data_IF_232715264141
#
_entry.id   IF_232715264141
#
_cell.length_a   1.000
_cell.length_b   1.000
_cell.length_c   1.000
_cell.angle_alpha   90.00
_cell.angle_beta   90.00
_cell.angle_gamma   90.00
#
_symmetry.space_group_name_H-M   'P 1'
#
loop_
_entity.id
_entity.type
_entity.pdbx_description
1 polymer ?
#
# COMPACT_ATOMS: atom_id res chain seq x y z
N UNK A 1 10.14 5.45 -60.43
CA UNK A 1 10.66 4.12 -60.33
C UNK A 1 11.06 3.56 -59.66
N UNK A 2 10.75 2.79 -58.59
CA UNK A 2 10.10 1.56 -58.52
C UNK A 2 9.33 0.63 -57.26
N UNK A 3 8.00 0.70 -57.11
CA UNK A 3 7.03 0.17 -56.33
C UNK A 3 7.40 -1.38 -56.24
N UNK A 4 7.53 -2.17 -54.96
CA UNK A 4 7.77 -3.46 -55.14
C UNK A 4 7.03 -3.79 -53.47
N UNK A 5 5.93 -4.23 -53.80
CA UNK A 5 5.10 -5.23 -52.33
C UNK A 5 5.11 -6.27 -51.51
N UNK A 6 5.14 -5.83 -50.28
CA UNK A 6 4.81 -6.77 -49.48
C UNK A 6 3.67 -7.86 -49.20
N UNK A 7 4.15 -9.22 -49.35
CA UNK A 7 2.78 -10.60 -49.14
C UNK A 7 2.55 -10.67 -47.78
N UNK A 8 1.47 -10.45 -47.88
CA UNK A 8 0.55 -10.62 -46.77
C UNK A 8 0.32 -12.23 -46.33
N UNK A 9 0.36 -13.19 -45.41
CA UNK A 9 -0.25 -14.41 -45.38
C UNK A 9 -1.61 -14.66 -45.41
N UNK A 10 -2.10 -15.56 -46.06
CA UNK A 10 -3.32 -15.66 -46.25
C UNK A 10 -3.95 -16.85 -45.20
N UNK A 11 -5.82 -16.47 -44.48
CA UNK A 11 -5.96 -17.51 -43.55
C UNK A 11 -6.64 -19.10 -43.96
N UNK A 12 -6.95 -19.73 -42.80
CA UNK A 12 -7.14 -20.78 -43.07
C UNK A 12 -8.69 -21.51 -43.65
N UNK A 13 -8.74 -22.78 -44.01
CA UNK A 13 -9.90 -22.57 -44.55
C UNK A 13 -11.05 -23.43 -44.06
N UNK A 14 -12.40 -22.70 -44.70
CA UNK A 14 -13.80 -23.40 -43.55
C UNK A 14 -14.02 -24.75 -44.00
N UNK A 15 -14.40 -25.51 -42.98
CA UNK A 15 -14.82 -26.50 -42.86
C UNK A 15 -16.80 -26.73 -43.78
N UNK A 16 -16.72 -27.77 -44.37
CA UNK A 16 -18.12 -27.40 -45.55
C UNK A 16 -18.67 -28.70 -44.77
N UNK A 17 -19.69 -27.86 -44.44
CA UNK A 17 -21.04 -29.25 -44.03
C UNK A 17 -21.35 -30.85 -44.83
N UNK A 18 -21.30 -31.47 -44.83
CA UNK A 18 -22.29 -32.80 -44.97
C UNK A 18 -23.59 -32.74 -45.63
N UNK A 19 -23.74 -32.92 -46.80
CA UNK A 19 -25.53 -33.42 -46.84
C UNK A 19 -26.14 -34.73 -46.38
N UNK A 20 -27.97 -34.12 -46.46
CA UNK A 20 -28.31 -35.23 -45.24
C UNK A 20 -28.76 -36.44 -46.97
N UNK A 21 -28.94 -37.65 -46.65
CA UNK A 21 -29.47 -38.93 -47.27
C UNK A 21 -30.73 -38.72 -46.94
N UNK A 22 -32.19 -39.35 -48.03
CA UNK A 22 -33.42 -39.26 -47.21
C UNK A 22 -33.85 -39.99 -46.77
N UNK A 23 -35.22 -40.53 -46.24
CA UNK A 23 -36.17 -40.74 -45.49
C UNK A 23 -36.56 -41.93 -46.10
N UNK A 24 -36.66 -42.79 -45.98
CA UNK A 24 -37.40 -44.43 -45.84
C UNK A 24 -37.88 -44.81 -44.49
N UNK A 25 -39.57 -44.64 -44.85
CA UNK A 25 -40.48 -45.35 -43.97
C UNK A 25 -40.45 -46.82 -43.64
N UNK A 26 -40.82 -46.91 -42.43
CA UNK A 26 -41.56 -48.45 -41.37
C UNK A 26 -40.91 -49.34 -41.27
N UNK A 27 -40.09 -50.23 -40.75
CA UNK A 27 -40.80 -51.36 -40.29
C UNK A 27 -40.93 -51.80 -38.70
N UNK A 28 -41.50 -51.86 -37.95
CA UNK A 28 -41.70 -52.02 -36.58
C UNK A 28 -40.52 -53.04 -35.75
N UNK A 29 -39.92 -52.95 -34.55
CA UNK A 29 -39.59 -53.88 -33.55
C UNK A 29 -39.29 -52.75 -32.44
N UNK A 30 -40.06 -53.14 -31.10
CA UNK A 30 -40.03 -52.96 -30.44
C UNK A 30 -38.74 -53.11 -29.04
N UNK A 31 -37.59 -52.47 -28.91
CA UNK A 31 -36.63 -52.42 -28.23
C UNK A 31 -36.02 -51.56 -27.22
N UNK A 32 -35.86 -51.75 -25.73
CA UNK A 32 -36.15 -50.61 -24.97
C UNK A 32 -35.34 -49.34 -25.29
N UNK A 33 -35.70 -48.08 -24.89
CA UNK A 33 -34.94 -47.03 -24.47
C UNK A 33 -34.31 -47.18 -23.08
N UNK A 34 -33.45 -47.04 -23.05
CA UNK A 34 -32.37 -47.03 -21.58
C UNK A 34 -33.00 -45.91 -20.95
N UNK A 35 -33.41 -46.06 -20.07
CA UNK A 35 -33.23 -44.89 -19.54
C UNK A 35 -32.14 -44.50 -18.21
N UNK A 36 -30.61 -44.64 -19.18
CA UNK A 36 -29.43 -44.45 -18.15
C UNK A 36 -28.96 -43.25 -18.07
N UNK A 37 -29.37 -42.18 -18.52
CA UNK A 37 -28.78 -41.14 -18.04
C UNK A 37 -29.06 -40.16 -16.54
N UNK A 38 -29.89 -40.74 -16.30
CA UNK A 38 -30.69 -40.09 -14.54
C UNK A 38 -29.36 -41.04 -13.70
N UNK A 39 -28.70 -41.87 -13.59
CA UNK A 39 -28.35 -42.72 -13.01
C UNK A 39 -27.08 -42.25 -12.14
N UNK A 40 -26.38 -42.26 -13.32
CA UNK A 40 -25.28 -41.12 -13.09
C UNK A 40 -25.29 -39.92 -12.35
N UNK A 41 -25.95 -39.15 -12.28
CA UNK A 41 -25.61 -37.75 -11.84
C UNK A 41 -25.72 -38.05 -10.00
N UNK A 42 -26.79 -38.88 -9.51
CA UNK A 42 -26.90 -39.18 -8.00
C UNK A 42 -25.81 -39.96 -7.78
N UNK A 43 -24.89 -41.13 -8.20
CA UNK A 43 -24.26 -41.44 -7.49
C UNK A 43 -22.34 -40.48 -7.80
N UNK A 44 -22.37 -39.80 -8.80
CA UNK A 44 -21.33 -38.94 -8.62
C UNK A 44 -21.49 -37.98 -7.73
N UNK A 45 -22.42 -36.98 -6.97
CA UNK A 45 -23.18 -36.25 -5.78
C UNK A 45 -22.59 -37.14 -4.75
N UNK A 46 -22.98 -38.43 -4.49
CA UNK A 46 -22.47 -39.17 -3.22
C UNK A 46 -21.35 -39.45 -3.30
N UNK A 47 -20.32 -39.76 -4.30
CA UNK A 47 -18.62 -39.58 -4.45
C UNK A 47 -18.35 -38.31 -3.83
N UNK A 48 -18.62 -37.48 -4.46
CA UNK A 48 -18.47 -36.07 -4.37
C UNK A 48 -18.44 -35.34 -2.57
N UNK A 49 -20.36 -35.63 -2.30
CA UNK A 49 -20.29 -35.78 -0.98
C UNK A 49 -19.31 -36.49 -0.23
N UNK A 50 -18.75 -37.79 -0.32
CA UNK A 50 -18.20 -38.35 0.22
C UNK A 50 -16.55 -37.86 0.54
N UNK A 51 -16.05 -37.57 -0.28
CA UNK A 51 -14.93 -36.95 -0.25
C UNK A 51 -14.69 -35.51 0.18
N UNK A 52 -15.71 -34.84 0.34
CA UNK A 52 -16.05 -33.53 1.01
C UNK A 52 -15.86 -33.95 2.46
N UNK A 53 -16.59 -34.90 2.73
CA UNK A 53 -17.03 -35.14 4.27
C UNK A 53 -15.55 -35.18 4.78
N UNK A 54 -14.51 -36.56 3.92
CA UNK A 54 -13.17 -36.91 4.68
C UNK A 54 -12.23 -35.63 4.66
N UNK A 55 -12.58 -35.02 3.68
CA UNK A 55 -11.41 -33.61 3.51
C UNK A 55 -11.98 -32.98 4.94
N UNK A 56 -13.30 -32.82 5.40
CA UNK A 56 -13.77 -32.15 6.39
C UNK A 56 -13.04 -32.22 7.90
N UNK A 57 -13.47 -34.30 7.66
CA UNK A 57 -12.75 -34.51 9.13
C UNK A 57 -11.58 -34.62 9.11
N UNK A 58 -10.78 -34.69 7.91
CA UNK A 58 -9.37 -34.85 7.67
C UNK A 58 -8.99 -33.60 8.46
N UNK A 59 -9.40 -32.10 8.11
CA UNK A 59 -9.07 -30.82 8.17
C UNK A 59 -9.80 -30.51 10.11
N UNK A 60 -11.15 -31.17 10.75
CA UNK A 60 -10.89 -31.48 12.05
C UNK A 60 -9.82 -31.76 12.47
N UNK A 61 -9.71 -33.10 12.31
CA UNK A 61 -8.29 -33.99 13.10
C UNK A 61 -6.92 -33.16 13.04
N UNK A 62 -7.08 -32.48 12.09
CA UNK A 62 -5.19 -31.03 11.66
C UNK A 62 -6.03 -30.42 12.47
N UNK A 63 -6.92 -29.50 12.99
CA UNK A 63 -7.47 -28.48 13.54
C UNK A 63 -7.08 -28.71 14.72
N UNK A 64 -7.72 -30.08 15.49
CA UNK A 64 -7.84 -30.31 16.39
C UNK A 64 -6.48 -30.61 17.67
N UNK A 65 -5.14 -31.67 16.36
CA UNK A 65 -3.68 -31.79 16.67
C UNK A 65 -3.49 -30.45 16.60
N UNK A 66 -3.77 -29.23 15.97
CA UNK A 66 -2.99 -27.74 15.76
C UNK A 66 -3.48 -27.09 16.93
N UNK A 67 -4.39 -27.10 17.55
CA UNK A 67 -4.98 -26.45 18.55
C UNK A 67 -4.33 -26.33 19.91
N UNK A 68 -3.25 -27.15 20.52
CA UNK A 68 -2.67 -27.30 21.00
C UNK A 68 -1.18 -26.47 21.28
N UNK A 69 -1.26 -25.76 19.86
CA UNK A 69 0.19 -25.18 19.63
C UNK A 69 -0.44 -23.30 18.87
N UNK A 70 -1.84 -23.16 19.00
CA UNK A 70 -2.76 -21.72 18.73
C UNK A 70 -1.99 -21.10 19.76
N UNK A 71 -2.18 -19.59 19.25
CA UNK A 71 -1.73 -18.88 20.69
C UNK A 71 -3.24 -18.92 21.32
N UNK A 72 -2.92 -18.24 22.66
CA UNK A 72 -3.80 -17.92 23.74
C UNK A 72 -4.75 -16.77 23.20
N UNK A 73 -6.38 -17.66 23.09
CA UNK A 73 -7.39 -16.07 22.67
C UNK A 73 -6.55 -14.62 24.02
N UNK A 74 -7.74 -13.83 23.52
CA UNK A 74 -6.84 -12.08 23.38
C UNK A 74 -7.89 -12.27 24.51
N UNK A 75 -7.54 -11.15 26.12
CA UNK A 75 -8.46 -10.96 26.30
C UNK A 75 -10.07 -9.79 26.30
N UNK A 76 -10.95 -9.79 26.91
CA UNK A 76 -11.99 -9.37 26.35
C UNK A 76 -11.71 -7.93 26.20
N UNK A 77 -10.82 -7.17 26.96
CA UNK A 77 -10.97 -5.63 27.34
C UNK A 77 -9.48 -5.38 26.30
N UNK A 78 -8.76 -5.97 25.90
CA UNK A 78 -8.01 -5.26 24.37
C UNK A 78 -9.15 -5.46 23.58
N UNK A 79 -9.97 -6.81 22.92
CA UNK A 79 -11.07 -6.32 22.50
C UNK A 79 -12.02 -5.28 22.25
N UNK A 80 -12.84 -4.80 23.35
CA UNK A 80 -13.43 -3.90 23.68
C UNK A 80 -12.79 -2.37 23.92
N UNK A 81 -11.57 -2.34 24.04
CA UNK A 81 -10.98 -1.06 23.74
C UNK A 81 -10.96 -0.34 24.75
N UNK A 82 -11.01 -1.11 26.32
CA UNK A 82 -10.89 0.31 27.54
C UNK A 82 -9.46 -0.20 28.15
N UNK A 83 -8.74 -0.95 27.66
CA UNK A 83 -7.28 -0.75 28.22
C UNK A 83 -6.36 -0.39 27.01
N UNK A 84 -4.94 0.67 27.93
CA UNK A 84 -3.86 0.40 26.55
C UNK A 84 -3.32 -0.76 26.28
N UNK A 85 -2.99 -0.60 25.18
CA UNK A 85 -2.37 -1.89 24.18
C UNK A 85 -0.66 -1.52 24.29
N UNK A 86 -0.08 -2.74 24.61
CA UNK A 86 1.52 -2.44 25.25
C UNK A 86 1.85 -3.70 24.75
N UNK A 87 3.12 -3.33 23.69
CA UNK A 87 3.21 -4.51 23.10
C UNK A 87 5.47 -4.11 22.80
N UNK A 88 5.85 -5.23 22.57
CA UNK A 88 7.28 -5.19 21.97
C UNK A 88 6.93 -5.50 20.82
N UNK A 89 7.82 -4.31 20.30
CA UNK A 89 7.83 -4.58 18.80
C UNK A 89 9.25 -4.86 18.48
N UNK A 90 8.39 -6.01 17.05
CA UNK A 90 9.51 -7.14 16.44
C UNK A 90 9.87 -6.80 14.76
N UNK A 91 9.25 -5.66 14.59
CA UNK A 91 8.98 -5.80 12.74
C UNK A 91 8.40 -4.10 12.60
N UNK A 92 8.91 -3.27 12.22
CA UNK A 92 8.39 -2.46 11.13
C UNK A 92 8.54 -2.01 9.62
N UNK A 93 7.24 -2.01 9.05
CA UNK A 93 7.44 -1.81 7.75
C UNK A 93 6.58 -0.25 7.36
N UNK A 94 6.04 -0.16 6.00
CA UNK A 94 5.09 0.54 5.59
C UNK A 94 4.64 0.12 4.44
N UNK A 95 3.16 0.61 4.34
CA UNK A 95 2.57 0.34 3.37
C UNK A 95 1.76 1.47 3.05
N UNK A 96 1.31 1.79 1.28
CA UNK A 96 0.34 2.41 1.00
C UNK A 96 -1.07 2.30 0.70
N UNK A 97 -1.40 3.08 1.15
CA UNK A 97 -3.39 2.93 1.26
C UNK A 97 -3.94 3.81 1.51
N UNK A 98 -5.20 3.73 1.34
CA UNK A 98 -6.38 5.11 1.57
C UNK A 98 -5.94 5.28 2.50
N UNK A 99 -6.16 6.95 2.81
CA UNK A 99 -6.02 7.96 3.97
C UNK A 99 -7.51 7.33 4.65
N UNK A 100 -6.59 7.63 6.40
CA UNK A 100 -7.92 6.77 7.27
C UNK A 100 -8.93 7.99 7.54
N UNK A 101 -10.14 7.89 6.96
CA UNK A 101 -10.81 9.10 6.75
C UNK A 101 -11.66 9.47 8.27
N UNK A 102 -11.62 8.33 9.20
CA UNK A 102 -12.13 9.01 10.70
C UNK A 102 -10.72 9.67 11.45
N UNK A 103 -9.84 9.37 11.26
CA UNK A 103 -8.57 9.86 12.32
C UNK A 103 -7.84 10.84 11.42
N UNK A 104 -8.56 11.06 10.20
CA UNK A 104 -7.69 11.99 8.98
C UNK A 104 -8.71 12.61 8.56
N UNK A 105 -9.96 13.46 8.65
CA UNK A 105 -11.15 13.54 8.02
C UNK A 105 -10.90 14.56 6.92
N UNK A 106 -9.75 15.25 6.92
CA UNK A 106 -9.44 16.64 6.30
C UNK A 106 -8.63 15.97 4.64
N UNK A 107 -7.99 14.17 4.72
CA UNK A 107 -7.46 13.76 4.49
C UNK A 107 -7.81 12.58 3.33
N UNK A 108 -7.36 12.92 2.15
CA UNK A 108 -7.80 11.89 1.28
C UNK A 108 -6.88 11.45 0.11
N UNK A 109 -7.05 10.06 -0.62
CA UNK A 109 -6.20 9.59 -1.14
C UNK A 109 -5.11 8.24 -1.14
N UNK A 110 -4.35 8.48 -1.69
CA UNK A 110 -2.92 7.48 -0.95
C UNK A 110 -2.15 7.98 0.07
N UNK A 111 -1.93 7.47 0.72
CA UNK A 111 -0.87 7.65 2.12
C UNK A 111 -0.41 6.23 2.10
N UNK A 112 1.15 6.85 3.10
CA UNK A 112 1.64 5.98 3.74
C UNK A 112 1.28 5.86 5.12
N UNK A 113 1.23 4.65 5.57
CA UNK A 113 0.29 3.23 6.94
C UNK A 113 1.49 2.75 7.43
N UNK A 114 2.64 3.80 8.27
CA UNK A 114 3.41 2.57 9.29
C UNK A 114 2.47 1.18 9.74
N UNK A 115 2.78 0.13 9.83
CA UNK A 115 2.70 -0.79 10.43
C UNK A 115 3.50 -1.32 11.28
N UNK A 116 3.42 -1.40 12.88
CA UNK A 116 4.14 -2.09 13.98
C UNK A 116 3.62 -3.37 14.17
N UNK A 117 4.51 -4.22 13.99
CA UNK A 117 4.57 -5.51 13.92
C UNK A 117 4.94 -6.29 15.85
N UNK A 118 3.78 -6.81 16.42
CA UNK A 118 4.30 -7.57 17.98
C UNK A 118 4.04 -9.24 17.58
N UNK A 119 4.33 -9.20 19.02
CA UNK A 119 3.58 -10.92 19.34
C UNK A 119 2.19 -11.11 19.03
N UNK A 120 1.66 -11.02 17.76
CA UNK A 120 0.50 -11.58 17.28
C UNK A 120 -0.46 -9.92 16.99
N UNK A 121 0.34 -8.86 16.70
CA UNK A 121 -0.17 -7.63 16.98
C UNK A 121 0.42 -7.08 15.84
N UNK A 122 -0.53 -6.11 15.12
CA UNK A 122 -0.13 -5.41 13.84
C UNK A 122 -1.04 -4.20 14.10
N UNK A 123 -0.37 -3.30 14.88
CA UNK A 123 -0.59 -1.83 14.92
C UNK A 123 -0.48 -0.35 13.46
N UNK A 124 -1.60 -0.37 12.95
CA UNK A 124 -1.09 0.85 11.61
C UNK A 124 -1.38 2.44 12.17
N UNK A 125 -0.30 2.92 12.03
CA UNK A 125 -0.17 4.71 12.47
C UNK A 125 -0.37 5.08 11.01
N UNK A 126 -1.18 6.18 11.08
CA UNK A 126 -1.64 7.02 10.34
C UNK A 126 -0.87 8.13 10.49
N UNK A 127 -0.80 9.13 9.21
CA UNK A 127 -0.75 10.71 9.81
C UNK A 127 0.75 11.43 9.80
N UNK A 128 1.53 10.27 9.54
CA UNK A 128 3.03 10.26 9.61
C UNK A 128 3.69 10.71 8.13
N UNK A 129 3.94 11.86 7.83
CA UNK A 129 4.67 11.96 6.41
C UNK A 129 6.02 12.62 6.16
N UNK A 130 6.64 12.11 5.02
CA UNK A 130 8.05 12.27 4.82
C UNK A 130 8.24 13.35 4.48
N UNK A 131 9.48 13.39 4.57
CA UNK A 131 10.26 14.68 4.76
C UNK A 131 11.44 14.70 4.62
N UNK A 132 12.26 16.06 3.79
CA UNK A 132 13.52 16.33 3.66
C UNK A 132 13.93 17.45 3.89
N UNK A 133 14.95 17.90 3.52
CA UNK A 133 15.43 19.59 4.00
C UNK A 133 15.92 19.57 2.72
N UNK A 134 16.10 21.06 2.44
CA UNK A 134 17.12 22.17 1.67
C UNK A 134 17.55 23.33 2.34
N UNK A 135 18.51 23.56 2.33
CA UNK A 135 19.36 25.03 2.18
C UNK A 135 18.45 26.36 1.66
N UNK A 136 17.76 27.30 2.82
CA UNK A 136 17.23 28.31 1.78
C UNK A 136 17.90 29.56 1.42
N UNK A 137 17.50 29.56 -0.17
CA UNK A 137 18.36 30.55 -0.81
C UNK A 137 18.57 31.88 -0.34
N UNK A 138 19.44 32.38 -0.39
CA UNK A 138 19.82 33.90 0.38
C UNK A 138 18.97 34.70 -0.46
N UNK A 139 18.26 35.36 0.78
CA UNK A 139 16.95 36.27 -0.01
C UNK A 139 15.41 36.18 0.40
N UNK A 140 15.81 34.48 -0.02
CA UNK A 140 14.60 33.85 0.19
C UNK A 140 13.25 34.14 1.76
N UNK A 141 12.40 34.89 1.23
CA UNK A 141 11.62 34.74 2.95
C UNK A 141 10.82 34.08 3.19
N UNK A 142 9.60 34.30 4.16
CA UNK A 142 8.46 33.37 4.17
C UNK A 142 7.44 33.57 2.89
N UNK A 143 7.46 35.16 2.92
CA UNK A 143 6.47 35.59 1.65
C UNK A 143 6.82 34.69 0.26
N UNK A 144 8.12 34.29 0.24
CA UNK A 144 8.12 33.24 -0.99
C UNK A 144 7.85 31.76 -1.11
N UNK A 145 7.73 31.49 0.28
CA UNK A 145 7.47 30.38 0.15
C UNK A 145 6.46 29.61 -0.32
N UNK A 146 5.32 30.51 -0.30
CA UNK A 146 4.27 29.58 -1.26
C UNK A 146 4.33 30.06 -2.18
N UNK A 147 4.83 30.75 -3.12
CA UNK A 147 5.08 30.87 -4.81
C UNK A 147 6.10 29.53 -4.71
N UNK A 148 7.19 29.08 -4.02
CA UNK A 148 8.13 28.19 -4.23
C UNK A 148 7.92 27.19 -4.25
N UNK A 149 6.34 26.43 -3.55
CA UNK A 149 5.78 25.70 -3.33
C UNK A 149 4.73 25.20 -4.78
N UNK A 150 4.48 26.51 -5.21
CA UNK A 150 3.21 26.29 -6.23
C UNK A 150 4.80 25.78 -7.49
N UNK A 151 5.34 26.39 -7.70
CA UNK A 151 6.48 26.16 -8.51
C UNK A 151 6.74 24.57 -8.45
N UNK A 152 7.17 24.15 -7.53
CA UNK A 152 7.64 22.80 -7.14
C UNK A 152 6.65 21.75 -7.55
N UNK A 153 5.07 22.07 -6.61
CA UNK A 153 4.32 21.10 -6.83
C UNK A 153 4.07 20.83 -8.86
N UNK A 154 3.92 21.99 -9.39
CA UNK A 154 4.34 21.99 -10.57
C UNK A 154 5.33 21.36 -11.60
N UNK A 155 6.22 21.20 -10.87
CA UNK A 155 7.36 20.45 -11.43
C UNK A 155 7.02 19.07 -10.78
N UNK A 156 6.51 18.51 -9.53
CA UNK A 156 6.25 17.49 -9.11
C UNK A 156 5.42 16.41 -10.31
N UNK A 157 4.36 17.49 -10.84
CA UNK A 157 2.83 17.14 -11.23
C UNK A 157 3.38 16.39 -12.66
N UNK A 158 4.46 17.60 -13.39
CA UNK A 158 5.14 17.26 -14.44
C UNK A 158 5.77 15.86 -14.67
N UNK A 159 6.73 15.59 -13.90
CA UNK A 159 7.19 14.72 -13.19
C UNK A 159 6.75 13.67 -13.02
N UNK A 160 5.24 13.10 -12.22
CA UNK A 160 4.37 12.14 -11.39
C UNK A 160 3.21 12.13 -12.73
N UNK A 161 3.20 12.45 -14.01
CA UNK A 161 1.81 12.55 -14.27
C UNK A 161 0.97 11.05 -14.49
N UNK A 162 1.24 10.06 -14.02
CA UNK A 162 0.48 8.84 -13.48
C UNK A 162 -0.08 8.93 -12.45
N UNK A 163 0.49 9.50 -11.15
CA UNK A 163 -0.28 9.20 -10.08
C UNK A 163 -1.16 9.69 -9.43
N UNK A 164 -1.73 9.24 -8.89
CA UNK A 164 -3.29 9.02 -8.74
C UNK A 164 -3.21 10.14 -7.36
N UNK A 165 -1.94 10.52 -6.75
CA UNK A 165 -2.29 11.36 -5.67
C UNK A 165 -2.52 12.80 -6.22
N UNK A 166 -3.23 13.47 -4.96
CA UNK A 166 -3.86 14.97 -5.70
C UNK A 166 -2.56 15.65 -5.49
N UNK A 167 -2.61 16.12 -4.38
CA UNK A 167 -0.82 17.32 -4.07
C UNK A 167 0.26 16.50 -3.90
N UNK A 168 1.77 16.97 -4.20
CA UNK A 168 2.79 16.13 -3.90
C UNK A 168 3.60 16.58 -3.10
N UNK A 169 3.45 17.85 -2.68
CA UNK A 169 3.83 18.13 -1.94
C UNK A 169 2.85 19.35 -0.70
N UNK A 170 3.19 18.18 0.44
CA UNK A 170 1.74 18.77 1.45
C UNK A 170 2.06 19.83 1.58
N UNK A 171 3.27 20.57 2.96
CA UNK A 171 3.71 21.51 2.93
C UNK A 171 5.51 21.76 2.71
N UNK A 172 5.65 23.49 3.07
CA UNK A 172 6.88 23.75 2.99
C UNK A 172 7.22 24.75 4.21
N UNK A 173 8.34 24.30 5.46
CA UNK A 173 8.16 24.98 6.28
C UNK A 173 9.92 25.71 6.73
N UNK A 174 10.05 26.46 6.88
CA UNK A 174 11.21 27.35 6.53
C UNK A 174 11.53 26.81 8.88
N UNK A 175 12.84 26.06 8.76
CA UNK A 175 13.15 25.86 10.07
C UNK A 175 15.04 26.25 10.19
N UNK A 176 14.86 26.71 11.35
CA UNK A 176 16.56 26.78 11.60
C UNK A 176 17.45 25.79 11.82
N UNK A 177 18.40 25.05 10.82
CA UNK A 177 19.34 23.73 11.45
C UNK A 177 20.92 24.21 10.99
N UNK A 178 21.50 23.14 10.73
CA UNK A 178 22.52 23.20 10.57
C UNK A 178 23.29 22.13 10.02
N UNK A 179 24.46 22.30 9.00
CA UNK A 179 24.75 20.94 8.25
C UNK A 179 26.11 20.10 9.34
N UNK A 180 25.73 18.48 9.36
CA UNK A 180 26.65 18.04 10.28
C UNK A 180 27.71 17.97 9.03
N UNK A 181 28.08 18.11 7.70
CA UNK A 181 28.97 17.96 7.24
C UNK A 181 30.18 18.94 7.47
N UNK A 182 31.18 18.97 7.91
CA UNK A 182 31.94 20.42 7.97
C UNK A 182 32.03 21.20 9.19
N UNK A 183 32.81 22.11 9.71
CA UNK A 183 32.82 22.67 10.56
C UNK A 183 32.67 24.15 9.64
N UNK A 184 31.15 24.62 10.66
CA UNK A 184 30.22 25.55 10.25
C UNK A 184 30.35 27.09 11.63
N UNK A 185 30.84 27.99 11.20
CA UNK A 185 31.04 29.38 12.37
C UNK A 185 29.80 29.66 12.94
N UNK A 186 28.78 29.82 11.79
CA UNK A 186 27.74 29.83 12.64
C UNK A 186 26.73 28.89 13.17
N UNK A 187 26.24 28.71 14.09
CA UNK A 187 25.13 27.68 14.84
C UNK A 187 24.24 27.04 14.19
N UNK A 188 23.52 27.79 13.18
CA UNK A 188 22.02 28.03 12.13
C UNK A 188 22.34 28.75 11.32
N UNK A 189 21.27 28.13 10.27
CA UNK A 189 20.85 29.21 9.06
C UNK A 189 19.65 28.07 8.61
N UNK A 190 18.88 28.91 7.93
CA UNK A 190 17.75 29.16 6.97
C UNK A 190 17.60 27.24 6.42
N UNK A 191 16.70 26.77 6.56
CA UNK A 191 16.35 25.50 5.95
C UNK A 191 14.82 25.43 5.42
N UNK A 192 14.57 25.20 4.16
CA UNK A 192 13.01 24.71 3.85
C UNK A 192 12.97 23.04 4.30
N UNK A 193 12.35 22.70 5.45
CA UNK A 193 11.32 21.33 5.31
C UNK A 193 10.38 21.06 4.13
N UNK A 194 10.79 20.01 3.29
CA UNK A 194 9.50 20.18 2.58
C UNK A 194 9.23 18.28 2.44
N UNK A 195 7.91 18.83 3.03
CA UNK A 195 6.83 17.60 3.43
C UNK A 195 6.34 17.10 2.11
N UNK A 196 6.35 15.90 1.77
CA UNK A 196 5.93 15.11 0.38
C UNK A 196 4.75 14.10 0.81
N UNK A 197 3.69 13.71 -0.20
CA UNK A 197 2.58 12.99 -0.03
C UNK A 197 3.15 11.31 0.25
N UNK A 198 3.82 10.61 -0.36
CA UNK A 198 4.34 9.36 -0.17
C UNK A 198 5.88 9.35 -0.21
N UNK A 199 6.37 8.43 0.31
CA UNK A 199 8.08 8.02 0.30
C UNK A 199 8.44 7.78 -0.83
N UNK A 200 7.70 7.51 -2.08
CA UNK A 200 8.28 7.77 -3.16
C UNK A 200 8.18 8.36 -4.08
N UNK A 201 8.04 9.73 -3.72
CA UNK A 201 7.88 10.78 -3.96
C UNK A 201 9.15 11.78 -3.66
N UNK A 202 9.80 11.42 -2.58
CA UNK A 202 11.23 11.81 -2.28
C UNK A 202 12.24 11.82 -3.28
N UNK A 203 12.44 10.49 -3.98
CA UNK A 203 13.20 10.40 -5.04
C UNK A 203 12.65 11.54 -6.19
N UNK A 204 11.73 11.31 -6.67
CA UNK A 204 11.32 12.14 -7.60
C UNK A 204 11.42 13.98 -7.53
N UNK A 205 11.36 14.42 -6.09
CA UNK A 205 11.39 15.77 -5.50
C UNK A 205 12.75 15.98 -5.33
N UNK A 206 13.76 15.06 -5.26
CA UNK A 206 15.04 15.61 -5.13
C UNK A 206 15.86 15.78 -6.61
N UNK A 207 15.28 14.54 -7.88
CA UNK A 207 15.98 14.70 -8.34
C UNK A 207 15.39 16.21 -9.12
N UNK A 208 14.09 16.35 -9.32
CA UNK A 208 13.81 17.61 -9.71
C UNK A 208 15.09 18.92 -9.14
N UNK A 209 14.82 19.15 -7.69
CA UNK A 209 15.72 19.98 -6.95
C UNK A 209 17.49 19.79 -7.27
N UNK A 210 17.97 18.82 -7.48
CA UNK A 210 19.08 18.27 -8.36
C UNK A 210 19.35 18.85 -9.75
N UNK A 211 18.92 18.99 -10.28
CA UNK A 211 18.82 19.46 -11.86
C UNK A 211 19.14 20.61 -12.05
N UNK A 212 17.94 21.29 -10.60
CA UNK A 212 17.50 22.57 -10.67
C UNK A 212 16.33 22.97 -11.42
N UNK A 213 15.74 24.00 -11.09
CA UNK A 213 14.26 24.89 -11.08
C UNK A 213 14.38 26.00 -11.19
N UNK A 214 13.90 26.70 -12.13
CA UNK A 214 13.58 28.24 -11.65
C UNK A 214 12.65 28.94 -10.49
N UNK A 215 13.06 29.68 -10.01
CA UNK A 215 12.99 30.53 -9.25
C UNK A 215 12.77 31.92 -10.06
N UNK A 216 11.63 32.62 -9.57
CA UNK A 216 11.52 34.07 -10.08
C UNK A 216 12.25 34.79 -9.03
N UNK A 217 12.64 36.01 -9.78
CA UNK A 217 14.06 36.93 -8.95
C UNK A 217 15.37 36.00 -9.00
N UNK A 218 15.25 34.82 -8.89
CA UNK A 218 16.57 33.94 -8.57
C UNK A 218 16.97 33.18 -9.05
N UNK A 219 16.55 33.03 -10.54
CA UNK A 219 16.33 32.21 -11.94
C UNK A 219 16.29 30.85 -11.65
N UNK A 220 17.44 29.89 -12.47
CA UNK A 220 17.79 28.68 -12.38
C UNK A 220 18.62 28.01 -11.53
N UNK A 221 17.73 27.49 -10.21
CA UNK A 221 18.97 27.06 -8.83
C UNK A 221 18.43 25.56 -8.93
N UNK A 222 20.03 25.06 -8.43
CA UNK A 222 19.88 23.91 -8.29
C UNK A 222 20.30 23.63 -6.41
N UNK A 223 19.54 22.20 -5.80
CA UNK A 223 19.48 22.32 -4.33
C UNK A 223 20.24 21.14 -4.37
N UNK A 224 21.32 21.13 -3.12
CA UNK A 224 21.70 19.99 -2.32
C UNK A 224 20.48 19.63 -0.98
N UNK A 225 20.33 18.27 -1.30
CA UNK A 225 19.06 18.23 -0.75
C UNK A 225 19.65 17.71 0.27
N UNK A 226 19.19 17.28 1.75
CA UNK A 226 19.74 17.06 2.80
C UNK A 226 18.73 15.92 3.78
N UNK A 227 18.96 14.55 4.31
CA UNK A 227 18.34 13.56 4.90
C UNK A 227 17.38 13.25 3.84
N UNK A 228 17.13 13.28 2.55
CA UNK A 228 17.07 12.58 1.86
C UNK A 228 16.72 10.86 1.40
N UNK A 229 17.55 10.55 1.76
CA UNK A 229 18.08 9.26 1.73
C UNK A 229 17.74 8.26 3.05
N UNK A 230 16.79 9.06 3.62
CA UNK A 230 16.56 8.44 5.30
C UNK A 230 15.20 7.56 4.86
N UNK A 231 14.92 6.33 5.16
CA UNK A 231 13.42 5.27 5.27
C UNK A 231 12.84 5.55 5.40
N UNK A 232 11.74 5.73 5.02
CA UNK A 232 10.63 6.29 5.54
C UNK A 232 10.15 6.02 7.15
N UNK A 233 10.17 4.37 7.41
CA UNK A 233 9.79 3.38 8.42
C UNK A 233 11.26 3.68 9.29
N UNK A 234 12.53 4.10 9.04
CA UNK A 234 13.78 4.31 10.34
C UNK A 234 13.28 6.16 10.61
N UNK A 235 12.88 7.23 9.51
CA UNK A 235 12.42 8.08 9.74
C UNK A 235 11.45 8.43 10.67
N UNK A 236 10.14 7.49 10.87
CA UNK A 236 9.24 7.54 12.22
C UNK A 236 9.46 7.15 13.48
N UNK A 237 10.78 5.83 13.50
CA UNK A 237 11.49 5.83 14.21
C UNK A 237 11.80 6.54 14.93
N UNK A 238 13.32 7.72 14.46
CA UNK A 238 14.13 8.51 14.52
C UNK A 238 12.78 9.65 15.32
N UNK A 239 11.91 9.58 14.91
CA UNK A 239 10.79 11.12 15.35
C UNK A 239 10.06 10.77 16.57
N UNK A 240 9.46 9.48 16.35
CA UNK A 240 9.24 8.85 17.65
C UNK A 240 9.98 8.40 18.78
N UNK A 241 11.44 8.41 18.96
CA UNK A 241 12.01 7.89 19.61
C UNK A 241 12.50 5.96 19.91
N UNK A 242 11.83 5.52 18.89
CA UNK A 242 11.23 4.45 19.26
C UNK A 242 12.90 3.34 18.45
N UNK A 243 13.37 2.70 19.45
CA UNK A 243 14.45 2.03 19.14
C UNK A 243 13.50 0.28 18.63
N UNK A 244 14.86 -0.50 18.00
CA UNK A 244 14.45 -1.56 17.99
C UNK A 244 14.40 -2.98 19.34
N UNK A 245 13.27 -3.61 18.57
CA UNK A 245 12.65 -3.88 20.19
C UNK A 245 12.31 -3.33 21.43
N UNK A 246 11.71 -2.60 21.05
CA UNK A 246 10.64 -1.14 21.76
C UNK A 246 9.86 -2.04 22.16
N UNK A 247 9.48 -1.00 23.69
CA UNK A 247 7.83 -1.80 23.77
C UNK A 247 7.27 -0.03 23.86
N UNK A 248 6.01 -0.48 22.69
CA UNK A 248 5.09 0.44 22.47
C UNK A 248 3.94 0.55 23.15
N UNK A 249 3.75 1.53 23.30
CA UNK A 249 2.31 1.75 24.34
C UNK A 249 0.95 2.66 23.91
N UNK A 250 -0.04 2.15 23.46
CA UNK A 250 -1.40 2.75 22.47
C UNK A 250 -2.19 3.37 23.66
N UNK A 251 -2.51 4.21 24.39
CA UNK A 251 -3.49 4.30 25.12
C UNK A 251 -5.17 4.01 24.80
N UNK A 252 -5.79 4.01 25.91
CA UNK A 252 -7.40 3.33 25.72
C UNK A 252 -7.79 5.15 24.96
N UNK A 253 -8.69 4.05 23.95
CA UNK A 253 -9.19 5.36 23.07
C UNK A 253 -8.29 6.15 21.76
N UNK A 254 -7.52 6.18 22.43
CA UNK A 254 -6.48 6.45 21.16
C UNK A 254 -5.63 5.52 19.95
N UNK A 255 -6.86 4.15 19.99
CA UNK A 255 -6.53 3.24 19.41
C UNK A 255 -8.04 3.01 19.01
N UNK A 256 -8.33 2.11 17.26
CA UNK A 256 -9.65 2.09 16.87
C UNK A 256 -9.43 0.56 16.34
N UNK A 257 -10.27 -0.08 16.37
CA UNK A 257 -10.21 -1.37 15.74
C UNK A 257 -10.18 -1.63 14.00
N UNK A 258 -9.53 -1.79 13.19
CA UNK A 258 -9.23 -1.59 11.68
C UNK A 258 -10.63 -2.24 11.34
N UNK A 259 -11.26 -1.71 10.26
CA UNK A 259 -12.14 -1.72 9.88
C UNK A 259 -12.29 -2.79 8.49
N UNK A 260 -11.24 -3.40 8.43
CA UNK A 260 -10.84 -4.53 6.96
C UNK A 260 -9.26 -5.11 7.60
N UNK A 261 -9.48 -6.41 8.31
CA UNK A 261 -8.09 -7.04 8.78
C UNK A 261 -7.42 -7.83 7.17
N UNK A 262 -6.33 -7.16 7.55
CA UNK A 262 -5.21 -7.47 6.30
C UNK A 262 -4.03 -8.03 6.89
N UNK A 263 -4.16 -8.28 8.51
CA UNK A 263 -2.70 -9.68 8.77
C UNK A 263 -3.83 -10.41 9.48
N UNK A 264 -2.78 -11.60 10.01
CA UNK A 264 -3.40 -12.67 10.63
C UNK A 264 -3.43 -12.58 11.95
N UNK A 265 -3.11 -11.23 12.53
CA UNK A 265 -2.26 -10.90 13.94
C UNK A 265 -3.72 -11.72 14.36
N UNK A 266 -3.70 -11.66 16.04
CA UNK A 266 -5.17 -11.82 16.95
C UNK A 266 -5.49 -10.41 16.98
N UNK A 267 -5.09 -9.67 17.40
CA UNK A 267 -5.42 -7.95 17.76
C UNK A 267 -4.44 -7.30 16.50
N UNK A 268 -5.52 -6.38 15.71
CA UNK A 268 -4.93 -5.72 14.51
C UNK A 268 -6.53 -4.40 14.83
N UNK A 269 -5.40 -3.26 14.79
CA UNK A 269 -6.28 -1.26 15.05
C UNK A 269 -5.35 -0.29 14.40
N UNK A 270 -6.10 0.84 14.43
CA UNK A 270 -5.60 1.56 13.48
C UNK A 270 -5.51 2.82 14.91
N UNK A 271 -4.20 3.26 14.78
CA UNK A 271 -4.21 4.94 15.55
C UNK A 271 -3.66 5.56 14.60
N UNK A 272 -3.64 6.83 15.55
CA UNK A 272 -3.31 8.50 14.46
C UNK A 272 -1.70 8.94 15.38
N UNK A 273 -0.69 9.07 14.45
CA UNK A 273 0.58 10.10 15.26
C UNK A 273 -0.06 10.94 15.60
N UNK A 274 0.63 11.55 16.49
CA UNK A 274 2.07 10.73 17.69
C UNK A 274 1.55 9.85 18.70
N UNK A 275 0.20 9.56 19.02
CA UNK A 275 -0.05 8.79 19.99
C UNK A 275 0.60 7.62 19.93
N UNK A 276 1.56 6.88 19.75
CA UNK A 276 2.06 5.99 19.69
C UNK A 276 3.75 6.10 20.25
#
# INVERSE_FOLDING_TARGET
>A
MNNGAGRKRPPPPAHQSPANPPKHQATSQEEEFLDEDVFLDETLIEDEGSLILRDLEERQALASRLCKWARPTLPDDYVSGSRNVVFQQLEIDYVIGESHRELLPNSSGPAAIIRIFGHSICCHVHGFEPYFYISCPPGMGPDDISHFHQILEGRMREANRNSKVPKFICRIEMVQKRSIMYYQQQNSQPFLKIVVALPTMVTSCRGILDRGIQIDGLGVKSFMTYESNVLFALRFMIDCNIVGGNWIEVPAGKYKKTAKKLSYCQLEFDCLYPYT
#
